data_IF_069348542635
#
_entry.id   IF_069348542635
#
_cell.length_a   1.000
_cell.length_b   1.000
_cell.length_c   1.000
_cell.angle_alpha   90.00
_cell.angle_beta   90.00
_cell.angle_gamma   90.00
#
_symmetry.space_group_name_H-M   'P 1'
#
loop_
_entity.id
_entity.type
_entity.pdbx_description
1 polymer ?
#
# COMPACT_ATOMS: atom_id res chain seq x y z
N UNK A 1 -14.15 1.14 10.18
CA UNK A 1 -14.13 1.93 9.16
C UNK A 1 -13.24 2.81 8.56
N UNK A 2 -12.64 2.40 7.50
CA UNK A 2 -11.64 3.38 6.93
C UNK A 2 -11.77 4.39 7.08
N UNK A 3 -12.32 5.45 7.73
CA UNK A 3 -12.16 7.01 7.55
C UNK A 3 -11.68 7.10 8.76
N UNK A 4 -12.09 6.03 10.12
CA UNK A 4 -11.58 6.27 11.21
C UNK A 4 -10.10 6.32 11.54
N UNK A 5 -9.40 5.03 10.78
CA UNK A 5 -7.83 4.41 10.52
C UNK A 5 -7.30 5.80 9.60
N UNK A 6 -7.89 6.48 8.80
CA UNK A 6 -7.46 7.51 7.49
C UNK A 6 -7.42 8.70 8.74
N UNK A 7 -8.12 9.05 9.55
CA UNK A 7 -8.32 10.49 10.39
C UNK A 7 -6.79 10.00 11.28
N UNK A 8 -6.81 8.76 12.19
CA UNK A 8 -5.70 8.66 13.11
C UNK A 8 -3.90 8.58 12.24
N UNK A 9 -4.61 7.90 11.20
CA UNK A 9 -3.39 8.71 10.03
C UNK A 9 -2.87 10.00 9.96
N UNK A 10 -3.56 10.88 9.44
CA UNK A 10 -3.33 12.21 9.78
C UNK A 10 -3.20 12.75 11.03
N UNK A 11 -3.37 12.52 11.99
CA UNK A 11 -3.37 13.01 13.11
C UNK A 11 -1.40 12.48 13.59
N UNK A 12 -1.42 11.34 13.35
CA UNK A 12 0.36 10.85 13.45
C UNK A 12 1.17 11.63 12.20
N UNK A 13 0.76 12.24 10.97
CA UNK A 13 1.58 12.47 10.47
C UNK A 13 1.49 14.02 10.78
N UNK A 14 0.93 14.69 11.14
CA UNK A 14 0.63 15.91 11.73
C UNK A 14 1.67 15.86 12.79
N UNK A 15 1.69 15.58 14.09
CA UNK A 15 2.41 14.89 14.99
C UNK A 15 4.15 14.80 14.53
N UNK A 16 3.95 14.01 13.53
CA UNK A 16 5.49 13.39 13.36
C UNK A 16 6.15 14.63 12.58
N UNK A 17 5.32 15.47 11.64
CA UNK A 17 5.73 17.25 11.48
C UNK A 17 5.76 18.64 12.05
N UNK A 18 5.04 18.28 13.44
CA UNK A 18 5.04 19.65 14.22
C UNK A 18 5.81 20.82 14.62
N UNK A 19 7.12 20.15 14.24
CA UNK A 19 7.79 21.06 14.76
C UNK A 19 8.73 22.15 13.24
N UNK A 20 7.76 21.37 12.00
CA UNK A 20 8.09 21.76 10.79
C UNK A 20 7.01 22.45 9.93
N UNK A 21 7.38 23.67 10.17
CA UNK A 21 6.08 24.53 9.80
C UNK A 21 5.73 24.67 8.10
N UNK A 22 4.18 24.32 8.30
CA UNK A 22 3.36 24.12 7.01
C UNK A 22 4.11 23.06 6.81
N UNK A 23 5.35 22.12 6.76
CA UNK A 23 5.05 20.46 6.44
C UNK A 23 4.11 19.75 5.97
N UNK A 24 3.31 19.43 7.19
CA UNK A 24 2.43 18.74 7.17
C UNK A 24 1.36 18.76 6.39
N UNK A 25 1.02 20.50 6.30
CA UNK A 25 0.31 20.66 5.53
C UNK A 25 0.63 20.42 4.13
N UNK A 26 1.56 20.66 3.79
CA UNK A 26 1.81 20.69 2.73
C UNK A 26 1.79 19.18 1.88
N UNK A 27 2.51 18.09 2.65
CA UNK A 27 2.31 16.48 2.65
C UNK A 27 1.30 16.29 2.19
N UNK A 28 0.12 16.42 3.12
CA UNK A 28 -1.61 16.20 3.23
C UNK A 28 -2.41 16.74 2.19
N UNK A 29 -1.65 17.88 1.43
CA UNK A 29 -2.62 18.49 0.23
C UNK A 29 -1.72 18.21 -0.95
N UNK A 30 -1.13 16.53 -0.89
CA UNK A 30 -0.40 16.17 -2.68
C UNK A 30 -1.58 15.78 -3.42
N UNK A 31 -1.86 15.84 -4.35
CA UNK A 31 -2.83 15.33 -5.58
C UNK A 31 -3.69 13.66 -4.89
N UNK A 32 -4.86 13.58 -4.85
CA UNK A 32 -5.63 12.39 -4.53
C UNK A 32 -5.35 11.77 -5.85
N UNK A 33 -5.96 10.27 -5.98
CA UNK A 33 -6.17 9.90 -6.73
C UNK A 33 -7.51 9.65 -7.22
N UNK A 34 -8.08 9.54 -8.33
CA UNK A 34 -9.42 10.16 -8.46
C UNK A 34 -10.22 8.56 -8.66
N UNK A 35 -11.35 8.36 -8.41
CA UNK A 35 -12.38 7.34 -8.67
C UNK A 35 -11.92 6.51 -9.80
N UNK A 36 -11.84 7.56 -11.04
CA UNK A 36 -11.89 6.76 -12.63
C UNK A 36 -10.35 6.33 -12.40
N UNK A 37 -9.43 6.85 -11.63
CA UNK A 37 -7.85 6.11 -12.36
C UNK A 37 -8.02 4.91 -10.90
N UNK A 38 -8.78 4.44 -10.08
CA UNK A 38 -8.54 3.54 -9.64
C UNK A 38 -9.46 2.41 -10.07
N UNK A 39 -10.33 2.93 -10.60
CA UNK A 39 -11.12 1.79 -11.46
C UNK A 39 -10.52 1.43 -12.30
N UNK A 40 -9.85 2.06 -13.30
CA UNK A 40 -9.14 1.65 -14.20
C UNK A 40 -8.04 0.58 -14.08
N UNK A 41 -7.03 1.13 -12.78
CA UNK A 41 -6.34 0.16 -12.20
C UNK A 41 -7.09 -1.14 -11.65
N UNK A 42 -8.20 -1.18 -11.35
CA UNK A 42 -8.82 -2.43 -11.10
C UNK A 42 -8.98 -3.35 -11.96
N UNK A 43 -9.14 -3.40 -13.23
CA UNK A 43 -9.86 -3.37 -14.49
C UNK A 43 -8.47 -4.17 -15.08
N UNK A 44 -7.36 -3.24 -14.92
CA UNK A 44 -6.09 -3.51 -15.58
C UNK A 44 -5.65 -4.77 -14.73
N UNK A 45 -5.98 -4.65 -13.45
CA UNK A 45 -5.46 -5.97 -12.94
C UNK A 45 -6.21 -7.05 -12.80
N UNK A 46 -7.69 -7.06 -13.21
CA UNK A 46 -8.43 -8.14 -13.17
C UNK A 46 -8.87 -8.35 -10.93
N UNK A 47 -8.92 -7.04 -10.71
CA UNK A 47 -8.99 -7.37 -9.04
C UNK A 47 -9.32 -6.40 -8.32
N UNK A 48 -10.71 -6.15 -7.54
CA UNK A 48 -10.76 -5.22 -6.60
C UNK A 48 -9.79 -4.52 -5.80
N UNK A 49 -9.64 -3.59 -5.45
CA UNK A 49 -8.96 -3.04 -4.40
C UNK A 49 -9.74 -3.08 -2.85
N UNK A 50 -9.14 -3.56 -2.03
CA UNK A 50 -9.63 -2.83 -0.61
C UNK A 50 -10.17 -1.91 -0.12
N UNK A 51 -11.39 -1.82 0.66
CA UNK A 51 -11.89 -0.62 0.69
C UNK A 51 -11.20 0.38 1.62
N UNK A 52 -9.93 0.54 2.34
CA UNK A 52 -8.91 0.66 3.10
C UNK A 52 -8.25 1.33 2.38
N UNK A 53 -7.34 0.71 1.16
CA UNK A 53 -6.53 1.18 0.35
C UNK A 53 -7.38 2.07 -0.59
N UNK A 54 -8.65 2.04 -1.33
CA UNK A 54 -9.15 2.88 -2.10
C UNK A 54 -9.59 4.23 -1.20
N UNK A 55 -9.85 4.19 0.09
CA UNK A 55 -9.72 5.31 1.07
C UNK A 55 -8.81 6.00 1.05
N UNK A 56 -7.72 5.52 1.39
CA UNK A 56 -6.42 6.14 1.33
C UNK A 56 -5.95 6.35 0.17
N UNK A 57 -5.94 5.98 -0.97
CA UNK A 57 -5.91 6.61 -2.84
C UNK A 57 -6.78 8.01 -2.53
N UNK A 58 -8.15 7.61 -2.49
CA UNK A 58 -9.24 9.06 -2.55
C UNK A 58 -8.50 10.21 -1.42
N UNK A 59 -8.06 9.82 -0.64
CA UNK A 59 -7.73 10.95 0.41
C UNK A 59 -5.97 11.34 0.21
N UNK A 60 -5.20 10.45 0.69
CA UNK A 60 -3.50 11.19 0.56
C UNK A 60 -2.55 10.78 -1.13
N UNK A 61 -3.41 9.96 -1.76
CA UNK A 61 -2.55 9.13 -3.17
C UNK A 61 -1.09 8.93 -2.45
N UNK A 62 -0.59 8.71 -3.44
CA UNK A 62 0.84 8.09 -3.33
C UNK A 62 1.78 9.03 -2.59
N UNK A 63 2.06 8.36 -1.52
CA UNK A 63 2.45 9.26 -0.86
C UNK A 63 4.19 8.38 0.11
N UNK A 64 5.15 9.28 -0.20
CA UNK A 64 6.54 8.13 1.08
C UNK A 64 6.19 8.94 2.59
N UNK A 65 5.49 10.00 3.11
CA UNK A 65 5.16 10.42 4.47
C UNK A 65 4.21 9.65 5.24
N UNK A 66 3.96 8.68 4.94
CA UNK A 66 3.31 7.69 5.43
C UNK A 66 3.76 6.54 5.98
N UNK A 67 5.14 6.73 6.17
CA UNK A 67 6.39 5.75 6.90
C UNK A 67 6.30 4.63 5.71
N UNK A 68 6.13 4.57 4.83
CA UNK A 68 6.25 3.67 3.86
C UNK A 68 5.87 4.90 2.36
N UNK A 69 7.13 4.31 1.13
CA UNK A 69 6.54 4.55 0.06
C UNK A 69 5.19 4.09 -0.39
N UNK A 70 4.19 4.80 -0.20
CA UNK A 70 2.75 4.16 -0.77
C UNK A 70 3.22 4.48 -2.69
N UNK A 71 3.06 3.89 -3.50
CA UNK A 71 3.16 3.71 -4.69
C UNK A 71 1.97 4.48 -5.85
N UNK A 72 2.58 4.73 -6.46
CA UNK A 72 1.20 5.76 -7.38
C UNK A 72 0.68 4.78 -8.25
N UNK A 73 0.00 4.58 -9.01
CA UNK A 73 -1.23 3.67 -9.38
C UNK A 73 -0.53 2.84 -10.95
N UNK A 74 0.58 3.59 -11.56
CA UNK A 74 0.85 3.25 -12.46
C UNK A 74 2.10 2.39 -12.08
N UNK A 75 2.54 2.44 -11.43
CA UNK A 75 3.67 1.91 -10.70
C UNK A 75 2.67 0.42 -9.91
N UNK A 76 1.81 0.91 -9.28
CA UNK A 76 1.17 -0.29 -8.56
C UNK A 76 0.34 -1.33 -9.70
N UNK A 77 -0.03 -1.08 -10.86
CA UNK A 77 -0.19 -2.13 -12.04
C UNK A 77 1.13 -2.79 -12.51
N UNK A 78 2.54 -2.10 -13.18
CA UNK A 78 3.40 -2.82 -13.12
C UNK A 78 3.81 -3.60 -12.17
N UNK A 79 4.41 -3.32 -10.77
CA UNK A 79 5.20 -4.14 -10.04
C UNK A 79 4.03 -5.52 -9.96
N UNK A 80 2.54 -5.34 -9.75
CA UNK A 80 1.84 -6.50 -9.85
C UNK A 80 1.65 -7.11 -10.64
N UNK A 81 1.73 -7.10 -11.98
CA UNK A 81 2.24 -7.49 -13.25
C UNK A 81 3.58 -8.49 -13.07
N UNK A 82 4.72 -7.43 -12.73
CA UNK A 82 6.02 -8.12 -12.51
C UNK A 82 5.89 -9.00 -11.52
N UNK A 83 5.53 -8.96 -10.30
CA UNK A 83 5.12 -9.79 -9.36
C UNK A 83 4.98 -11.32 -9.64
N UNK A 84 3.46 -10.88 -10.32
CA UNK A 84 2.75 -12.12 -10.78
C UNK A 84 3.45 -13.01 -11.51
N UNK A 85 4.37 -12.42 -12.68
CA UNK A 85 5.48 -13.09 -13.92
C UNK A 85 6.49 -14.14 -12.81
N UNK A 86 7.48 -13.21 -12.06
CA UNK A 86 8.25 -13.62 -11.21
C UNK A 86 8.31 -14.51 -10.68
N UNK A 87 7.03 -14.55 -9.83
CA UNK A 87 6.75 -15.60 -8.68
C UNK A 87 5.39 -16.48 -9.24
N UNK A 88 5.27 -16.73 -10.85
CA UNK A 88 4.95 -17.77 -11.20
C UNK A 88 4.36 -18.96 -10.77
N UNK A 89 6.30 -19.40 -10.54
CA UNK A 89 6.45 -20.64 -10.25
C UNK A 89 6.76 -21.14 -9.03
N UNK A 90 6.68 -20.31 -8.20
CA UNK A 90 6.82 -20.26 -6.37
C UNK A 90 5.84 -20.86 -5.98
N UNK A 91 5.91 -22.16 -5.28
CA UNK A 91 4.69 -22.51 -4.68
C UNK A 91 4.37 -22.12 -3.05
N UNK A 92 5.42 -21.89 -2.41
CA UNK A 92 5.50 -21.40 -1.32
C UNK A 92 4.88 -19.81 -1.08
N UNK A 93 4.08 -19.62 -1.53
CA UNK A 93 3.15 -18.10 -1.72
C UNK A 93 1.88 -18.50 -1.39
N UNK A 94 0.98 -17.57 -0.49
CA UNK A 94 -0.36 -18.02 0.18
C UNK A 94 -1.18 -17.83 -1.48
N UNK A 95 -2.50 -18.99 -1.13
CA UNK A 95 -3.35 -19.89 -2.06
C UNK A 95 -4.08 -18.12 -2.84
N UNK A 96 -4.08 -17.82 -3.98
CA UNK A 96 -4.67 -16.52 -4.14
C UNK A 96 -3.86 -15.10 -4.51
N UNK A 97 -2.54 -15.40 -3.89
CA UNK A 97 -1.48 -14.25 -3.79
C UNK A 97 -1.42 -13.37 -5.10
N UNK A 98 -1.02 -14.20 -6.07
CA UNK A 98 -0.61 -14.17 -7.31
C UNK A 98 -1.94 -13.58 -8.59
N UNK A 99 -3.03 -13.56 -8.12
CA UNK A 99 -3.93 -13.72 -8.86
C UNK A 99 -4.52 -12.45 -8.56
N UNK A 100 -5.13 -12.77 -6.96
CA UNK A 100 -5.88 -11.67 -7.00
C UNK A 100 -5.23 -10.52 -5.44
N UNK A 101 -3.99 -10.56 -5.41
CA UNK A 101 -3.11 -9.79 -4.63
C UNK A 101 -2.27 -8.80 -5.41
N UNK A 102 -2.83 -7.02 -4.84
CA UNK A 102 -1.85 -6.28 -5.28
C UNK A 102 -0.41 -5.83 -4.64
N UNK A 103 0.28 -5.07 -5.75
CA UNK A 103 1.20 -4.52 -4.63
C UNK A 103 1.05 -3.05 -4.39
N UNK A 104 1.55 -1.96 -3.22
CA UNK A 104 1.37 -1.30 -3.21
C UNK A 104 1.90 0.02 -2.63
N UNK A 105 3.21 -0.66 -1.78
CA UNK A 105 4.23 -0.35 -1.54
C UNK A 105 5.47 -0.83 -1.43
N UNK A 106 6.83 -0.55 -2.04
CA UNK A 106 7.84 -1.18 -2.34
C UNK A 106 8.58 -1.15 -0.42
N UNK A 107 9.83 -2.09 -0.10
CA UNK A 107 10.28 -1.86 0.75
C UNK A 107 11.87 -1.67 0.48
N UNK A 108 11.87 -0.98 -0.27
CA UNK A 108 13.28 -0.16 -0.26
C UNK A 108 14.98 -1.41 -0.69
N UNK A 109 14.49 -2.94 -0.67
CA UNK A 109 15.12 -3.59 -1.33
C UNK A 109 15.21 -4.42 -2.48
N UNK A 110 13.66 -3.67 -3.38
CA UNK A 110 13.66 -4.78 -4.84
C UNK A 110 12.05 -5.24 -4.59
N UNK A 111 11.76 -5.43 -3.12
CA UNK A 111 10.73 -6.35 -3.08
C UNK A 111 9.30 -5.42 -3.07
N UNK A 112 7.94 -5.66 -3.18
CA UNK A 112 6.89 -5.12 -3.09
C UNK A 112 5.89 -5.72 -1.72
N UNK A 113 5.43 -4.85 -1.09
CA UNK A 113 4.45 -5.38 -0.04
C UNK A 113 3.06 -5.51 -1.03
N UNK A 114 2.58 -6.67 -0.72
CA UNK A 114 1.28 -6.87 -1.59
C UNK A 114 -0.23 -6.82 0.00
N UNK A 115 -1.24 -6.69 -0.97
CA UNK A 115 -2.95 -6.48 0.41
C UNK A 115 -2.98 -7.97 -0.41
N UNK A 116 -3.61 -8.91 0.22
CA UNK A 116 -4.31 -10.04 -0.01
C UNK A 116 -4.88 -10.41 1.23
N UNK A 117 -5.99 -10.73 1.02
CA UNK A 117 -7.02 -11.93 1.95
C UNK A 117 -7.32 -10.58 3.01
N UNK A 118 -6.81 -9.35 3.18
CA UNK A 118 -7.30 -8.70 4.15
C UNK A 118 -5.74 -8.42 5.16
N UNK A 119 -4.99 -9.00 4.90
CA UNK A 119 -3.42 -8.88 5.02
C UNK A 119 -2.34 -8.31 4.37
N UNK A 120 -1.26 -7.45 4.91
CA UNK A 120 0.07 -7.33 4.13
C UNK A 120 1.68 -8.00 4.10
N UNK A 121 1.27 -8.82 2.80
CA UNK A 121 2.70 -9.44 2.68
C UNK A 121 3.39 -9.22 1.90
N UNK A 122 5.06 -9.51 1.92
CA UNK A 122 6.07 -9.18 1.70
C UNK A 122 6.79 -10.70 1.11
N UNK A 123 6.33 -10.89 -0.33
CA UNK A 123 7.36 -11.84 -1.18
C UNK A 123 8.31 -11.25 -1.56
N UNK A 124 9.63 -12.31 -0.99
CA UNK A 124 10.95 -11.83 -1.03
C UNK A 124 11.40 -12.47 -2.99
N UNK A 125 12.15 -11.87 -3.78
CA UNK A 125 12.43 -12.26 -4.60
C UNK A 125 13.89 -13.13 -4.84
N UNK A 126 14.43 -12.92 -3.93
CA UNK A 126 15.68 -13.52 -3.58
C UNK A 126 15.87 -14.95 -2.76
N UNK A 127 14.73 -15.10 -2.15
CA UNK A 127 14.56 -16.10 -1.42
C UNK A 127 13.19 -17.08 -1.58
N UNK A 128 12.43 -16.18 -2.31
CA UNK A 128 11.31 -17.05 -2.65
C UNK A 128 10.34 -17.09 -1.71
N UNK A 129 10.52 -16.96 -0.48
CA UNK A 129 10.01 -16.81 0.86
C UNK A 129 8.89 -15.50 0.86
N UNK A 130 7.78 -16.29 1.56
CA UNK A 130 6.87 -14.75 1.61
C UNK A 130 6.49 -14.53 2.80
N UNK A 131 6.44 -13.63 3.59
CA UNK A 131 6.24 -12.85 4.81
C UNK A 131 5.28 -12.39 5.08
N UNK A 132 4.05 -12.70 6.21
CA UNK A 132 3.35 -12.01 6.22
C UNK A 132 3.40 -10.64 7.44
N UNK A 133 3.01 -9.21 6.55
CA UNK A 133 4.22 -8.57 7.88
C UNK A 133 3.14 -7.90 8.95
N UNK A 134 2.37 -7.82 8.64
CA UNK A 134 0.51 -7.17 8.84
C UNK A 134 -0.54 -7.99 8.87
N UNK A 135 -1.36 -8.05 10.09
CA UNK A 135 -2.61 -8.81 9.77
C UNK A 135 -3.75 -7.98 9.19
N UNK A 136 -3.60 -6.37 9.27
CA UNK A 136 -4.37 -5.58 8.25
C UNK A 136 -3.72 -4.58 7.79
N UNK A 137 -4.12 -4.13 6.48
CA UNK A 137 -3.98 -2.60 6.07
C UNK A 137 -3.53 -1.40 7.06
N UNK A 138 -4.56 -1.75 8.24
CA UNK A 138 -4.75 -0.50 9.23
C UNK A 138 -3.73 -0.68 9.86
N UNK A 139 -3.29 -2.12 10.41
CA UNK A 139 -2.18 -2.11 11.68
C UNK A 139 -1.28 -1.73 10.85
N UNK A 140 -0.53 -2.99 10.03
CA UNK A 140 0.46 -2.00 8.77
C UNK A 140 0.67 -0.60 9.13
N UNK A 141 -0.31 0.19 8.10
CA UNK A 141 0.17 1.62 8.20
C UNK A 141 0.02 2.61 9.30
N UNK A 142 -0.66 1.91 10.88
CA UNK A 142 -0.32 2.64 11.58
C UNK A 142 0.90 2.63 12.39
N UNK A 143 1.57 0.97 12.29
CA UNK A 143 2.69 0.79 12.92
C UNK A 143 3.87 1.70 12.16
N UNK A 144 4.04 2.22 10.51
CA UNK A 144 4.40 2.73 10.07
C UNK A 144 4.73 4.10 10.59
N UNK A 145 3.56 4.53 10.80
CA UNK A 145 3.53 6.01 11.33
C UNK A 145 3.88 6.73 12.98
N UNK A 146 4.71 5.30 13.53
CA UNK A 146 4.49 5.33 14.56
C UNK A 146 3.36 5.05 16.15
N UNK A 147 2.20 4.43 15.66
CA UNK A 147 1.44 3.65 16.25
C UNK A 147 1.89 2.11 16.93
N UNK A 148 2.19 2.08 17.96
CA UNK A 148 2.87 0.71 18.55
C UNK A 148 1.66 0.12 18.68
#
# INVERSE_FOLDING_TARGET
>A
MPQACLDQLEDLIRADFAEQDGMAEELLSGEPVSEAEIAAAEKELGTPFPALYRALLLRFGANCYLGIEIDDLAQVVESTKWVRRHFAQHETLPAGLLQQGITFAGDGSGNYFMLHDGAVWLPDHDSGECVRKAESLEAFLLAANGAD
#
